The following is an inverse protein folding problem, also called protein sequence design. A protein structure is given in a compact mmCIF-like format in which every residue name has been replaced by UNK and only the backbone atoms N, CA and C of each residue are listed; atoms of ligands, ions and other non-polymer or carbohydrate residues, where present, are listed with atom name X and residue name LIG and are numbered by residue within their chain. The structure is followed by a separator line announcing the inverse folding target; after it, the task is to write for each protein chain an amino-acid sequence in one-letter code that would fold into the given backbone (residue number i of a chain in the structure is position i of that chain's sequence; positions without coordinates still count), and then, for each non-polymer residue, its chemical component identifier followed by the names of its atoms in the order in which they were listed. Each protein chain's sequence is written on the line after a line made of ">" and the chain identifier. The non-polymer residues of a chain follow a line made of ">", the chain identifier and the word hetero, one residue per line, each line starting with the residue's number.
data_IF_693266528889
#
_entry.id   IF_693266528889
#
_cell.length_a   1.000
_cell.length_b   1.000
_cell.length_c   1.000
_cell.angle_alpha   90.00
_cell.angle_beta   90.00
_cell.angle_gamma   90.00
#
_symmetry.space_group_name_H-M   'P 1'
#
loop_
_entity.id
_entity.type
_entity.pdbx_description
1 polymer ?
#
# COMPACT_ATOMS: atom_id res chain seq x y z
N UNK A 1 -16.70 34.42 21.76
CA UNK A 1 -16.19 33.10 21.55
C UNK A 1 -16.63 31.90 20.86
N UNK A 2 -16.52 31.86 19.31
CA UNK A 2 -16.58 30.34 19.04
C UNK A 2 -16.81 29.48 19.88
N UNK A 3 -18.14 28.40 19.93
CA UNK A 3 -17.97 27.14 20.89
C UNK A 3 -16.52 26.27 20.43
N UNK A 4 -15.74 25.75 21.43
CA UNK A 4 -14.69 24.42 20.98
C UNK A 4 -15.90 23.49 20.09
N UNK A 5 -15.00 23.05 18.98
CA UNK A 5 -15.30 22.10 18.84
C UNK A 5 -15.60 20.77 19.75
N UNK A 6 -16.30 20.10 19.79
CA UNK A 6 -16.03 18.84 20.87
C UNK A 6 -15.14 18.02 20.52
N UNK A 7 -14.96 17.63 19.25
CA UNK A 7 -13.63 17.03 18.58
C UNK A 7 -12.33 17.90 17.23
N UNK A 8 -11.67 17.16 17.76
CA UNK A 8 -10.83 18.21 16.61
C UNK A 8 -11.01 17.15 15.61
N UNK A 9 -9.54 17.43 14.41
CA UNK A 9 -10.12 17.35 12.77
C UNK A 9 -9.20 15.76 13.32
N UNK A 10 -7.99 15.38 13.83
CA UNK A 10 -7.47 14.42 14.49
C UNK A 10 -8.43 13.28 14.34
N UNK A 11 -9.45 13.47 15.65
CA UNK A 11 -10.46 12.39 16.34
C UNK A 11 -11.52 12.56 14.84
N UNK A 12 -11.60 13.26 14.16
CA UNK A 12 -12.93 13.34 12.98
C UNK A 12 -12.00 12.24 11.94
N UNK A 13 -10.69 12.31 11.76
CA UNK A 13 -9.74 11.57 10.89
C UNK A 13 -10.23 10.14 11.20
N UNK A 14 -9.80 9.93 12.65
CA UNK A 14 -9.91 8.74 13.17
C UNK A 14 -11.26 7.53 13.05
N UNK A 15 -12.51 8.69 13.43
CA UNK A 15 -13.52 8.43 13.30
C UNK A 15 -13.89 7.52 11.79
N UNK A 16 -13.58 8.28 10.82
CA UNK A 16 -13.62 8.65 9.06
C UNK A 16 -12.73 6.96 9.01
N UNK A 17 -11.30 7.05 9.51
CA UNK A 17 -10.57 5.78 8.98
C UNK A 17 -11.32 4.39 9.66
N UNK A 18 -11.50 4.30 10.80
CA UNK A 18 -12.27 3.24 11.22
C UNK A 18 -13.15 2.83 10.62
N UNK A 19 -14.48 4.03 9.82
CA UNK A 19 -15.45 3.59 9.14
C UNK A 19 -14.57 2.97 7.65
N UNK A 20 -13.77 3.62 6.85
CA UNK A 20 -12.87 3.07 5.94
C UNK A 20 -12.11 1.49 6.01
N UNK A 21 -11.75 1.86 7.29
CA UNK A 21 -11.39 -0.05 7.49
C UNK A 21 -12.01 -1.02 7.16
N UNK A 22 -13.59 -0.62 7.84
CA UNK A 22 -14.71 -1.84 8.22
C UNK A 22 -15.38 -1.90 6.30
N UNK A 23 -15.63 -0.46 5.71
CA UNK A 23 -16.75 -0.63 5.00
C UNK A 23 -16.12 0.10 3.68
N UNK A 24 -14.86 0.62 3.71
CA UNK A 24 -14.46 1.46 2.55
C UNK A 24 -14.32 2.52 2.61
N UNK A 25 -14.40 3.67 1.34
CA UNK A 25 -14.30 5.02 1.61
C UNK A 25 -15.18 5.53 1.07
N UNK A 26 -16.16 4.77 0.41
CA UNK A 26 -17.60 5.04 0.34
C UNK A 26 -18.26 5.79 1.17
N UNK A 27 -17.81 4.93 2.06
CA UNK A 27 -18.60 4.52 3.38
C UNK A 27 -18.79 5.84 4.34
N UNK A 28 -17.70 6.75 4.06
CA UNK A 28 -17.57 8.01 4.78
C UNK A 28 -18.59 9.07 4.38
N UNK A 29 -19.32 9.47 5.45
CA UNK A 29 -20.18 10.59 5.43
C UNK A 29 -20.11 11.32 5.98
N UNK A 30 -20.93 12.41 6.44
CA UNK A 30 -21.26 13.21 7.63
C UNK A 30 -22.02 12.61 8.37
N UNK A 31 -23.04 11.24 7.74
CA UNK A 31 -23.60 10.75 9.02
C UNK A 31 -22.85 9.86 9.51
N UNK A 32 -22.20 8.80 9.29
CA UNK A 32 -21.55 8.05 9.35
C UNK A 32 -20.31 7.96 10.37
N UNK A 33 -19.73 9.25 10.55
CA UNK A 33 -18.96 9.95 10.90
C UNK A 33 -19.66 10.38 12.39
N UNK A 34 -20.91 11.47 12.07
CA UNK A 34 -20.66 12.00 13.21
C UNK A 34 -21.86 10.59 13.99
N UNK A 35 -22.48 9.25 13.76
CA UNK A 35 -23.17 8.97 14.05
C UNK A 35 -21.73 8.19 15.14
N UNK A 36 -20.56 7.76 14.50
CA UNK A 36 -19.27 6.99 15.36
C UNK A 36 -19.08 8.25 16.32
N UNK A 37 -18.67 9.38 16.28
CA UNK A 37 -18.78 10.35 16.97
C UNK A 37 -19.47 10.67 18.75
N UNK A 38 -20.48 10.06 18.01
CA UNK A 38 -21.95 9.87 19.42
C UNK A 38 -22.37 11.88 19.28
N UNK A 39 -22.05 12.57 17.66
CA UNK A 39 -22.22 14.00 17.67
C UNK A 39 -23.09 14.64 17.29
N UNK A 40 -23.26 15.68 16.45
CA UNK A 40 -24.08 16.06 15.27
C UNK A 40 -23.03 16.01 14.09
N UNK A 41 -23.38 16.26 13.17
CA UNK A 41 -22.39 16.67 11.98
C UNK A 41 -21.66 18.23 11.87
N UNK A 42 -21.98 18.78 12.91
CA UNK A 42 -21.52 20.65 13.05
C UNK A 42 -19.90 19.98 13.32
N UNK A 43 -19.44 19.47 14.11
CA UNK A 43 -18.12 19.23 13.93
C UNK A 43 -17.18 18.70 12.78
N UNK A 44 -17.85 17.89 12.10
CA UNK A 44 -16.90 18.09 10.64
C UNK A 44 -17.25 18.66 9.85
N UNK A 45 -17.73 19.53 9.49
CA UNK A 45 -18.08 20.89 8.68
C UNK A 45 -17.35 21.68 9.41
N UNK A 46 -17.52 22.14 10.50
CA UNK A 46 -16.12 23.19 11.06
C UNK A 46 -14.46 22.97 10.42
N UNK A 47 -14.50 21.29 10.48
CA UNK A 47 -12.92 21.10 10.42
C UNK A 47 -12.62 20.98 8.89
N UNK A 48 -13.97 20.32 7.83
CA UNK A 48 -13.50 20.19 6.21
C UNK A 48 -14.48 20.86 5.62
N UNK A 49 -14.23 21.43 4.57
CA UNK A 49 -15.19 21.99 3.68
C UNK A 49 -16.44 21.08 3.18
N UNK A 50 -15.68 19.77 2.73
CA UNK A 50 -16.36 19.19 2.28
C UNK A 50 -15.92 17.47 2.77
N UNK A 51 -16.81 16.57 2.51
CA UNK A 51 -17.00 15.06 2.77
C UNK A 51 -15.61 14.50 1.77
N UNK A 52 -15.43 14.99 1.17
CA UNK A 52 -14.02 14.42 -0.03
C UNK A 52 -12.74 14.82 0.43
N UNK A 53 -13.07 16.15 1.31
CA UNK A 53 -11.57 16.62 1.97
C UNK A 53 -11.09 15.82 3.08
N UNK A 54 -12.13 15.27 3.89
CA UNK A 54 -11.93 14.36 4.85
C UNK A 54 -11.40 12.73 4.61
N UNK A 55 -12.24 12.54 3.12
CA UNK A 55 -11.91 11.47 2.41
C UNK A 55 -9.81 11.42 1.82
N UNK A 56 -9.81 12.36 1.80
CA UNK A 56 -8.54 12.75 1.68
C UNK A 56 -7.16 12.43 2.34
N UNK A 57 -8.08 13.04 3.61
CA UNK A 57 -7.45 12.91 4.46
C UNK A 57 -7.27 11.88 5.39
N UNK A 58 -8.51 10.87 5.38
CA UNK A 58 -8.23 9.87 5.86
C UNK A 58 -6.78 8.68 4.28
N UNK A 59 -7.62 9.30 3.55
CA UNK A 59 -6.14 8.43 2.53
C UNK A 59 -4.93 8.35 2.50
N UNK A 60 -4.53 9.89 3.03
CA UNK A 60 -2.99 10.38 3.63
C UNK A 60 -2.73 9.41 4.71
N UNK A 61 -3.72 9.55 5.94
CA UNK A 61 -3.40 8.34 7.03
C UNK A 61 -2.87 7.04 6.84
N UNK A 62 -3.99 6.73 5.76
CA UNK A 62 -3.66 5.09 5.14
C UNK A 62 -2.12 4.74 4.20
N UNK A 63 -1.83 5.91 3.99
CA UNK A 63 -0.81 5.97 3.36
C UNK A 63 0.48 6.15 4.20
N UNK A 64 0.49 7.22 5.00
CA UNK A 64 1.20 6.92 6.65
C UNK A 64 1.20 5.80 7.10
N UNK A 65 0.41 4.82 7.46
CA UNK A 65 0.14 3.55 7.89
C UNK A 65 0.88 2.75 6.95
N UNK A 66 0.75 2.50 6.08
CA UNK A 66 1.05 1.84 5.04
C UNK A 66 2.64 1.99 5.09
N UNK A 67 3.23 3.11 4.94
CA UNK A 67 5.18 3.29 4.86
C UNK A 67 5.63 2.48 6.44
N UNK A 68 4.61 2.94 7.27
CA UNK A 68 5.07 2.34 8.40
C UNK A 68 5.19 1.23 8.61
N UNK A 69 4.33 0.21 7.91
CA UNK A 69 4.65 -1.14 7.66
C UNK A 69 5.57 -1.45 6.87
N UNK A 70 6.03 -0.38 6.33
CA UNK A 70 7.27 -1.06 5.49
C UNK A 70 8.49 -0.65 6.09
N UNK A 71 8.38 0.39 6.62
CA UNK A 71 9.49 0.62 7.99
C UNK A 71 10.01 -0.39 8.61
N UNK A 72 9.20 -1.13 9.79
CA UNK A 72 9.50 -1.99 10.30
C UNK A 72 9.97 -3.63 9.44
N UNK A 73 10.01 -3.42 7.79
CA UNK A 73 10.87 -4.37 7.38
C UNK A 73 12.34 -3.92 7.45
N UNK A 74 13.10 -5.27 7.59
CA UNK A 74 14.47 -5.29 7.61
C UNK A 74 15.37 -5.73 6.85
N UNK A 75 14.49 -6.80 5.60
CA UNK A 75 15.04 -7.87 4.64
C UNK A 75 15.92 -6.88 3.68
N UNK A 76 17.24 -7.94 3.39
CA UNK A 76 18.27 -7.32 2.34
C UNK A 76 18.01 -6.49 1.39
N UNK A 77 16.48 -6.74 0.41
CA UNK A 77 16.42 -5.92 -0.78
C UNK A 77 15.22 -5.28 -0.46
N UNK A 78 14.79 -4.10 -1.25
CA UNK A 78 13.58 -3.16 -1.25
C UNK A 78 12.16 -3.90 -1.49
N UNK A 79 12.26 -4.91 -2.48
CA UNK A 79 11.66 -6.35 -3.19
C UNK A 79 10.78 -6.86 -1.86
N UNK A 80 11.71 -7.46 -1.36
CA UNK A 80 11.20 -8.47 0.25
C UNK A 80 10.88 -7.31 0.89
N UNK A 81 11.21 -6.44 1.44
CA UNK A 81 10.13 -5.49 2.30
C UNK A 81 9.04 -4.86 2.08
N UNK A 82 9.03 -4.34 0.82
CA UNK A 82 7.51 -4.13 0.08
C UNK A 82 6.85 -5.41 0.08
N UNK A 83 7.02 -6.80 -0.09
CA UNK A 83 6.55 -7.57 -0.61
C UNK A 83 6.15 -7.98 1.11
N UNK A 84 6.76 -8.39 1.65
CA UNK A 84 6.61 -8.60 4.05
C UNK A 84 5.66 -7.32 4.30
N UNK A 85 5.87 -6.01 3.63
CA UNK A 85 5.09 -5.13 4.11
C UNK A 85 3.59 -5.12 3.78
N UNK A 86 3.31 -5.30 2.44
CA UNK A 86 2.18 -5.74 1.93
C UNK A 86 1.23 -6.70 1.87
N UNK A 87 1.75 -7.89 2.19
CA UNK A 87 0.99 -8.95 2.91
C UNK A 87 0.72 -8.97 4.07
N UNK A 88 1.15 -8.52 4.99
CA UNK A 88 0.69 -7.80 6.09
C UNK A 88 0.60 -6.96 6.27
N UNK A 89 -0.05 -5.69 5.73
CA UNK A 89 -0.93 -4.56 5.48
C UNK A 89 -2.46 -4.99 4.90
N UNK A 90 -2.24 -6.43 3.82
CA UNK A 90 -3.27 -6.99 3.33
C UNK A 90 -4.44 -7.73 4.11
N UNK A 91 -3.57 -8.39 5.21
CA UNK A 91 -3.83 -9.18 6.31
C UNK A 91 -4.77 -8.26 7.20
N UNK A 92 -4.43 -7.00 7.82
CA UNK A 92 -4.39 -6.07 8.56
C UNK A 92 -5.54 -5.04 8.04
N UNK A 93 -5.88 -4.77 6.70
CA UNK A 93 -6.29 -3.73 6.52
C UNK A 93 -7.37 -4.29 4.48
N UNK A 94 -7.87 -5.21 4.84
CA UNK A 94 -8.47 -6.09 3.22
C UNK A 94 -9.40 -5.07 2.30
N UNK A 95 -10.05 -4.26 3.05
CA UNK A 95 -10.80 -3.34 2.62
C UNK A 95 -9.74 -2.81 2.06
N UNK A 96 -8.91 -1.54 2.68
CA UNK A 96 -8.61 -0.64 1.89
C UNK A 96 -7.47 -1.34 0.74
N UNK A 97 -6.56 -2.16 1.10
CA UNK A 97 -6.05 -2.95 -0.29
C UNK A 97 -7.62 -2.25 -1.24
N UNK A 98 -8.04 -3.48 -1.27
CA UNK A 98 -9.55 -3.65 -2.41
C UNK A 98 -9.53 -2.25 -2.81
N UNK A 99 -9.68 -1.26 -2.13
CA UNK A 99 -10.27 0.13 -2.69
C UNK A 99 -9.04 1.02 -3.19
N UNK A 100 -8.11 0.45 -2.92
CA UNK A 100 -6.66 1.11 -3.55
C UNK A 100 -6.04 0.68 -4.42
N UNK A 101 -6.82 -0.67 -4.81
CA UNK A 101 -5.40 -1.58 -5.86
C UNK A 101 -6.48 -2.22 -7.04
N UNK A 102 -7.84 -2.24 -6.73
CA UNK A 102 -8.88 -2.89 -7.88
C UNK A 102 -9.40 -1.66 -8.82
N UNK A 103 -9.86 -0.88 -8.44
CA UNK A 103 -10.07 0.39 -9.18
C UNK A 103 -9.26 1.30 -9.45
N UNK A 104 -9.53 2.21 -10.46
CA UNK A 104 -8.36 3.67 -10.43
C UNK A 104 -8.21 3.90 -9.29
N UNK A 105 -6.96 4.35 -9.08
CA UNK A 105 -6.69 5.16 -7.75
C UNK A 105 -6.66 6.61 -7.46
N UNK A 106 -7.81 7.26 -7.70
CA UNK A 106 -7.74 8.88 -7.69
C UNK A 106 -6.77 9.75 -6.72
N UNK A 107 -6.53 8.83 -5.43
CA UNK A 107 -5.06 9.41 -4.57
C UNK A 107 -3.83 9.21 -4.95
N UNK A 108 -3.79 8.89 -6.04
CA UNK A 108 -2.13 8.00 -6.25
C UNK A 108 -1.89 9.62 -7.49
N UNK A 109 -1.16 10.52 -6.86
CA UNK A 109 -0.56 11.65 -7.76
C UNK A 109 0.05 11.35 -8.42
N UNK A 110 1.19 10.68 -8.75
CA UNK A 110 1.95 10.30 -9.36
C UNK A 110 2.81 9.21 -9.50
N UNK A 111 2.15 7.97 -10.17
CA UNK A 111 2.61 6.94 -10.42
C UNK A 111 3.71 6.72 -11.46
N UNK A 112 4.19 7.59 -12.37
CA UNK A 112 5.68 7.32 -13.03
C UNK A 112 6.76 7.61 -12.38
N UNK A 113 6.40 8.84 -11.65
CA UNK A 113 7.70 9.75 -10.42
C UNK A 113 8.21 8.47 -9.66
N UNK A 114 7.08 7.52 -8.81
CA UNK A 114 7.79 6.67 -8.03
C UNK A 114 8.03 5.40 -8.10
N UNK A 115 7.48 5.67 -9.50
CA UNK A 115 8.63 4.01 -10.47
C UNK A 115 9.55 4.57 -10.69
N UNK A 116 10.12 5.72 -10.63
CA UNK A 116 11.44 5.76 -11.60
C UNK A 116 12.25 6.28 -9.98
N UNK A 117 11.42 6.69 -9.26
CA UNK A 117 12.18 6.64 -8.06
C UNK A 117 13.04 4.97 -7.10
N UNK A 118 11.92 4.05 -7.53
CA UNK A 118 11.95 2.58 -7.09
C UNK A 118 13.39 1.93 -8.74
N UNK A 119 13.09 1.98 -9.42
CA UNK A 119 14.03 1.91 -10.04
C UNK A 119 15.19 2.27 -10.23
N UNK A 120 15.87 3.90 -9.91
CA UNK A 120 16.58 4.36 -9.16
C UNK A 120 17.34 3.61 -8.36
N UNK A 121 16.54 3.25 -7.05
CA UNK A 121 16.98 2.62 -5.79
C UNK A 121 17.25 1.59 -6.12
N UNK A 122 16.84 0.95 -7.29
CA UNK A 122 17.44 -0.58 -7.56
C UNK A 122 18.35 -0.29 -8.09
N UNK A 123 18.91 0.49 -8.35
CA UNK A 123 20.18 0.51 -8.95
C UNK A 123 21.38 0.40 -8.41
N UNK A 124 21.04 1.23 -6.81
CA UNK A 124 22.21 1.39 -5.88
C UNK A 124 22.69 -0.57 -5.14
N UNK A 125 20.77 -1.06 -5.61
CA UNK A 125 21.69 -2.75 -5.12
C UNK A 125 22.56 -3.18 -5.79
N UNK A 126 23.47 -3.94 -5.12
CA UNK A 126 25.13 -4.12 -5.44
C UNK A 126 24.62 -5.36 -6.60
N UNK A 127 24.06 -6.37 -6.72
CA UNK A 127 23.06 -7.65 -7.25
C UNK A 127 22.83 -6.93 -8.91
N UNK A 128 22.08 -5.64 -8.26
CA UNK A 128 21.87 -5.31 -9.98
C UNK A 128 22.69 -3.62 -10.27
N UNK A 129 24.38 -3.69 -9.77
CA UNK A 129 24.84 -2.75 -9.97
C UNK A 129 25.23 -2.70 -11.52
N UNK A 130 25.28 -4.01 -12.20
CA UNK A 130 25.45 -4.20 -14.11
C UNK A 130 24.43 -4.01 -14.73
N UNK A 131 23.16 -3.94 -13.94
CA UNK A 131 21.92 -4.26 -15.10
C UNK A 131 21.53 -2.39 -15.87
N UNK A 132 21.36 -2.48 -16.75
CA UNK A 132 20.76 -1.19 -17.39
C UNK A 132 19.27 -0.71 -16.93
N UNK A 133 19.08 0.55 -17.18
CA UNK A 133 18.18 0.97 -16.95
C UNK A 133 16.49 0.13 -17.04
N UNK A 134 16.76 0.06 -18.43
CA UNK A 134 15.63 -1.01 -19.44
C UNK A 134 15.49 -2.23 -18.33
N UNK A 135 16.46 -3.10 -18.05
CA UNK A 135 16.44 -4.15 -17.09
C UNK A 135 16.01 -4.20 -15.95
N UNK A 136 16.42 -3.28 -15.32
CA UNK A 136 15.48 -2.98 -14.19
C UNK A 136 14.13 -2.49 -14.22
N UNK A 137 13.80 -1.58 -14.73
CA UNK A 137 12.48 -1.42 -14.85
C UNK A 137 11.69 -2.72 -15.66
N UNK A 138 12.10 -3.81 -16.21
CA UNK A 138 11.23 -4.84 -16.64
C UNK A 138 11.51 -6.15 -15.36
N UNK A 139 12.58 -5.81 -14.18
CA UNK A 139 12.49 -6.88 -13.10
C UNK A 139 11.88 -6.28 -12.43
N UNK A 140 11.32 -4.93 -12.16
CA UNK A 140 10.42 -4.24 -11.43
C UNK A 140 9.43 -4.65 -11.64
N UNK A 141 8.76 -4.54 -13.06
CA UNK A 141 7.21 -4.53 -13.48
C UNK A 141 7.01 -6.14 -12.99
N UNK A 142 8.18 -7.28 -13.29
CA UNK A 142 7.60 -8.12 -12.94
C UNK A 142 7.56 -8.70 -11.43
N UNK A 143 8.55 -7.78 -10.86
CA UNK A 143 8.24 -8.19 -9.05
C UNK A 143 7.00 -7.50 -9.05
N UNK A 144 6.65 -6.27 -8.98
CA UNK A 144 5.10 -5.22 -8.62
C UNK A 144 4.02 -6.23 -9.35
N UNK A 145 3.98 -7.05 -10.26
CA UNK A 145 2.94 -7.69 -10.86
C UNK A 145 2.49 -9.00 -10.10
N UNK A 146 3.75 -9.87 -9.36
CA UNK A 146 3.78 -10.52 -8.36
C UNK A 146 3.24 -10.44 -7.01
N UNK A 147 3.85 -9.13 -6.74
CA UNK A 147 3.19 -8.70 -5.49
C UNK A 147 2.22 -8.11 -5.09
N UNK A 148 1.53 -7.79 -6.18
CA UNK A 148 0.04 -7.28 -6.64
C UNK A 148 -0.47 -8.16 -6.37
N UNK A 149 -0.51 -9.47 -7.30
CA UNK A 149 -1.38 -10.39 -7.66
C UNK A 149 -1.41 -11.18 -6.01
N UNK A 150 -0.15 -11.11 -5.11
CA UNK A 150 -0.01 -12.18 -4.15
C UNK A 150 -0.89 -11.00 -2.77
N UNK A 151 -0.58 -9.79 -2.87
CA UNK A 151 -1.38 -9.27 -2.20
C UNK A 151 -3.00 -8.82 -2.44
N UNK A 152 -3.26 -9.41 -2.93
CA UNK A 152 -4.88 -8.79 -3.88
C UNK A 152 -5.27 -10.34 -3.10
N UNK A 153 -4.79 -11.68 -3.59
CA UNK A 153 -4.87 -12.71 -2.85
C UNK A 153 -5.08 -13.38 -1.28
N UNK A 154 -3.98 -12.43 -0.70
CA UNK A 154 -4.27 -11.98 0.92
C UNK A 154 -5.75 -11.83 1.30
N UNK A 155 -6.14 -10.16 0.40
CA UNK A 155 -7.13 -9.42 0.93
C UNK A 155 -8.26 -10.09 0.91
N UNK A 156 -8.35 -10.87 -0.52
CA UNK A 156 -9.77 -11.70 -1.10
C UNK A 156 -9.52 -12.86 -0.22
N UNK A 157 -9.32 -13.59 0.72
CA UNK A 157 -9.00 -14.42 1.23
C UNK A 157 -9.33 -16.01 0.04
N UNK A 158 -7.93 -15.51 -1.06
CA UNK A 158 -7.90 -16.84 -2.14
C UNK A 158 -6.57 -17.04 -1.91
N UNK A 159 -6.19 -17.43 -0.72
CA UNK A 159 -4.71 -18.16 -0.47
C UNK A 159 -5.52 -19.40 0.24
N UNK A 160 -5.18 -20.56 -0.27
CA UNK A 160 -5.60 -22.38 0.02
C UNK A 160 -5.49 -22.18 1.37
N UNK A 161 -5.97 -23.19 2.29
CA UNK A 161 -5.70 -23.13 3.66
C UNK A 161 -4.20 -24.54 4.06
N UNK A 162 -3.82 -24.86 2.87
CA UNK A 162 -2.62 -25.53 3.03
C UNK A 162 -1.69 -24.69 2.78
N UNK A 163 -1.29 -23.11 2.84
CA UNK A 163 -0.40 -22.38 2.35
C UNK A 163 -0.21 -21.33 3.24
N UNK A 164 0.17 -21.57 4.25
CA UNK A 164 0.02 -20.61 5.90
C UNK A 164 0.82 -18.84 5.03
N UNK A 165 0.76 -18.20 6.65
CA UNK A 165 1.45 -16.69 6.47
C UNK A 165 3.22 -16.99 5.97
N UNK A 166 4.17 -18.09 7.12
CA UNK A 166 5.28 -18.42 6.75
C UNK A 166 5.59 -18.91 5.39
N UNK A 167 4.56 -19.64 4.69
CA UNK A 167 4.72 -20.25 3.52
C UNK A 167 4.46 -18.90 2.20
N UNK A 168 3.65 -17.78 2.80
CA UNK A 168 3.83 -16.97 1.61
C UNK A 168 4.94 -15.76 1.86
N UNK A 169 5.53 -15.68 3.02
CA UNK A 169 6.57 -15.05 3.24
C UNK A 169 7.79 -15.50 2.52
N UNK A 170 7.69 -16.84 2.47
CA UNK A 170 8.95 -17.67 1.97
C UNK A 170 8.74 -17.27 -0.26
N UNK A 171 7.49 -17.21 -0.13
CA UNK A 171 7.00 -17.14 -1.75
C UNK A 171 7.54 -15.96 -2.15
N UNK A 172 6.85 -15.32 -1.31
CA UNK A 172 7.96 -13.51 -1.62
C UNK A 172 9.39 -13.78 -1.94
N UNK A 173 10.12 -13.64 -0.60
CA UNK A 173 11.33 -14.28 -0.52
C UNK A 173 12.25 -14.91 -1.65
N UNK A 174 11.67 -16.26 -2.39
CA UNK A 174 12.23 -16.97 -3.45
C UNK A 174 11.85 -16.23 -4.45
N UNK A 175 10.82 -15.63 -5.11
CA UNK A 175 10.00 -15.34 -6.20
C UNK A 175 11.19 -14.32 -6.61
N UNK A 176 11.37 -13.43 -5.65
CA UNK A 176 12.65 -12.41 -5.81
C UNK A 176 13.44 -12.59 -6.04
N UNK A 177 14.27 -13.67 -4.91
CA UNK A 177 15.77 -14.18 -6.02
C UNK A 177 15.32 -14.59 -6.96
N UNK A 178 14.63 -15.48 -7.22
CA UNK A 178 14.67 -16.18 -8.45
C UNK A 178 14.49 -15.21 -9.78
N UNK A 179 13.74 -14.45 -9.20
CA UNK A 179 13.95 -13.34 -10.66
C UNK A 179 15.32 -12.81 -10.88
N UNK A 180 15.65 -12.15 -9.80
CA UNK A 180 17.00 -11.74 -9.73
C UNK A 180 18.02 -12.40 -10.45
N UNK A 181 18.18 -13.78 -9.85
CA UNK A 181 18.70 -14.90 -10.83
C UNK A 181 18.05 -15.38 -12.34
N UNK A 182 17.30 -15.42 -12.50
CA UNK A 182 16.87 -15.41 -14.21
C UNK A 182 17.67 -14.23 -15.08
N UNK A 183 17.48 -12.89 -14.42
CA UNK A 183 17.60 -11.93 -15.41
C UNK A 183 19.12 -11.97 -15.38
N UNK A 184 19.71 -12.42 -14.44
CA UNK A 184 21.78 -12.58 -14.71
C UNK A 184 21.49 -13.79 -15.42
N UNK A 185 20.78 -14.40 -15.64
CA UNK A 185 21.07 -15.76 -16.61
C UNK A 185 20.96 -15.14 -18.23
N UNK A 186 19.96 -14.71 -18.50
CA UNK A 186 19.43 -14.02 -19.44
C UNK A 186 20.46 -12.69 -20.13
N UNK A 187 21.00 -11.98 -19.10
CA UNK A 187 22.12 -11.59 -19.42
C UNK A 187 23.36 -11.73 -19.86
N UNK A 188 23.73 -12.65 -19.35
CA UNK A 188 24.98 -13.64 -19.76
C UNK A 188 24.67 -13.93 -21.19
N UNK A 189 23.93 -14.86 -20.95
CA UNK A 189 23.29 -14.99 -22.43
C UNK A 189 23.06 -14.40 -23.63
N UNK A 190 22.89 -12.56 -23.36
CA UNK A 190 22.72 -12.03 -24.38
C UNK A 190 24.08 -11.33 -25.35
N UNK A 191 25.43 -11.12 -24.22
CA UNK A 191 26.56 -11.13 -23.45
C UNK A 191 27.64 -12.22 -24.54
N UNK A 192 26.88 -13.26 -24.83
CA UNK A 192 27.72 -14.58 -24.99
C UNK A 192 27.69 -14.34 -27.18
#
# INVERSE_FOLDING_TARGET
>A
MAPKTQFDEEAIVEAAFEIARDEGFEAITARSVAARLGSSVAPIYVNFAAIEDLTRAVVERVFRLSEEYLRRQQGPSVFENMGLASLAFARDYPVLVRELATKPNPYMQDYAAQEEAMISMMGSDPELGGWSVEERRRLFMQMRAFQLGLTLMVANNQVPSWFGEADLERLVLQTGSDLVRAGNINRKEKNT
#
